data_IF_908608364435
#
_entry.id   IF_908608364435
#
_cell.length_a   1.000
_cell.length_b   1.000
_cell.length_c   1.000
_cell.angle_alpha   90.00
_cell.angle_beta   90.00
_cell.angle_gamma   90.00
#
_symmetry.space_group_name_H-M   'P 1'
#
loop_
_entity.id
_entity.type
_entity.pdbx_description
1 polymer ?
#
# COMPACT_ATOMS: atom_id res chain seq x y z
N UNK A 1 -36.60 14.61 34.64
CA UNK A 1 -35.71 14.87 33.95
C UNK A 1 -36.07 14.11 32.61
N UNK A 2 -35.88 15.73 31.49
CA UNK A 2 -36.21 15.32 30.03
C UNK A 2 -34.87 15.10 29.80
N UNK A 3 -35.38 13.33 28.75
CA UNK A 3 -33.95 12.35 27.97
C UNK A 3 -33.95 13.32 27.07
N UNK A 4 -32.52 13.78 26.98
CA UNK A 4 -32.46 14.32 25.37
C UNK A 4 -31.92 13.29 24.42
N UNK A 5 -33.20 13.92 23.15
CA UNK A 5 -33.60 12.91 21.89
C UNK A 5 -32.02 12.79 21.19
N UNK A 6 -31.29 11.95 21.16
CA UNK A 6 -30.11 11.59 20.03
C UNK A 6 -30.10 11.92 18.71
N UNK A 7 -31.72 11.57 18.59
CA UNK A 7 -32.37 11.89 17.09
C UNK A 7 -32.41 13.15 16.63
N UNK A 8 -31.99 13.90 17.59
CA UNK A 8 -32.13 15.81 17.17
C UNK A 8 -31.08 15.92 16.30
N UNK A 9 -29.68 15.39 16.33
CA UNK A 9 -28.78 15.35 15.37
C UNK A 9 -28.74 14.94 14.29
N UNK A 10 -29.52 13.87 13.84
CA UNK A 10 -29.45 13.39 12.62
C UNK A 10 -29.92 13.60 11.58
N UNK A 11 -30.96 15.41 11.39
CA UNK A 11 -30.75 15.68 9.88
C UNK A 11 -30.08 16.43 9.78
N UNK A 12 -29.53 16.13 8.29
CA UNK A 12 -28.25 16.44 7.35
C UNK A 12 -28.24 18.08 7.56
N UNK A 13 -27.32 18.57 8.55
CA UNK A 13 -26.50 19.69 8.29
C UNK A 13 -25.81 20.18 7.02
N UNK A 14 -26.41 21.04 5.61
CA UNK A 14 -26.05 20.85 4.37
C UNK A 14 -25.49 20.11 3.31
N UNK A 15 -25.63 18.83 3.38
CA UNK A 15 -25.93 17.94 2.00
C UNK A 15 -24.69 17.38 2.47
N UNK A 16 -23.76 17.29 3.77
CA UNK A 16 -22.84 17.20 4.11
C UNK A 16 -22.96 15.53 4.70
N UNK A 17 -23.00 14.88 3.84
CA UNK A 17 -22.98 12.77 4.28
C UNK A 17 -21.65 13.02 5.15
N UNK A 18 -21.57 12.40 6.30
CA UNK A 18 -20.75 11.85 6.93
C UNK A 18 -19.75 11.28 6.22
N UNK A 19 -18.40 11.28 5.76
CA UNK A 19 -18.07 10.64 5.17
C UNK A 19 -17.78 9.03 5.51
N UNK A 20 -18.14 7.95 4.67
CA UNK A 20 -18.47 6.83 5.36
C UNK A 20 -17.48 6.38 5.84
N UNK A 21 -16.67 6.36 7.11
CA UNK A 21 -15.26 6.07 7.14
C UNK A 21 -15.30 4.63 7.17
N UNK A 22 -14.75 4.36 5.80
CA UNK A 22 -14.53 2.68 5.52
C UNK A 22 -13.10 2.64 6.24
N UNK A 23 -13.32 1.81 7.62
CA UNK A 23 -11.85 0.93 7.84
C UNK A 23 -11.56 0.19 7.18
N UNK A 24 -10.20 -0.06 6.82
CA UNK A 24 -9.66 -0.78 5.65
C UNK A 24 -9.44 -1.95 6.33
N UNK A 25 -9.50 -3.08 6.44
CA UNK A 25 -9.50 -4.43 7.25
C UNK A 25 -7.51 -4.58 6.71
N UNK A 26 -6.39 -4.78 8.04
CA UNK A 26 -5.39 -5.45 6.96
C UNK A 26 -4.61 -6.47 6.01
N UNK A 27 -5.61 -7.30 6.57
CA UNK A 27 -6.16 -8.77 6.08
C UNK A 27 -6.30 -8.40 4.39
N UNK A 28 -6.68 -7.24 4.19
CA UNK A 28 -6.75 -6.69 2.41
C UNK A 28 -5.67 -5.96 1.91
N UNK A 29 -4.86 -5.67 2.81
CA UNK A 29 -3.34 -5.23 2.46
C UNK A 29 -2.54 -6.54 2.04
N UNK A 30 -1.79 -6.43 1.26
CA UNK A 30 -0.56 -7.03 0.31
C UNK A 30 0.73 -6.05 0.12
N UNK A 31 1.74 -6.36 0.28
CA UNK A 31 2.95 -6.13 -0.42
C UNK A 31 2.88 -6.82 -1.64
N UNK A 32 3.48 -5.83 -2.90
CA UNK A 32 3.77 -6.94 -4.04
C UNK A 32 4.72 -6.22 -4.87
N UNK A 33 5.55 -6.89 -5.58
CA UNK A 33 7.22 -6.72 -5.61
C UNK A 33 6.91 -7.57 -7.47
N UNK A 34 7.48 -6.26 -8.19
CA UNK A 34 7.75 -5.78 -9.53
C UNK A 34 9.00 -7.58 -10.00
N UNK A 35 8.43 -8.18 -10.88
CA UNK A 35 9.60 -9.28 -11.02
C UNK A 35 10.67 -8.52 -11.67
N UNK A 36 12.01 -9.36 -11.88
CA UNK A 36 13.01 -8.21 -12.73
C UNK A 36 12.96 -8.37 -13.90
N UNK A 37 11.99 -8.70 -14.66
CA UNK A 37 11.84 -8.47 -16.04
C UNK A 37 11.02 -7.22 -15.88
N UNK A 38 10.26 -6.40 -15.17
CA UNK A 38 8.91 -5.24 -15.07
C UNK A 38 7.90 -6.01 -15.46
N UNK A 39 7.62 -6.77 -16.09
CA UNK A 39 6.27 -7.40 -16.49
C UNK A 39 5.45 -7.94 -15.51
N UNK A 40 5.51 -8.49 -14.54
CA UNK A 40 4.63 -9.07 -13.61
C UNK A 40 4.24 -8.64 -12.29
N UNK A 41 3.41 -8.48 -11.54
CA UNK A 41 3.65 -7.70 -9.98
C UNK A 41 3.62 -9.42 -9.25
N UNK A 42 4.24 -9.87 -8.64
CA UNK A 42 4.05 -10.66 -7.94
C UNK A 42 4.24 -10.08 -6.14
N UNK A 43 2.75 -10.82 -5.72
CA UNK A 43 2.40 -10.72 -4.49
C UNK A 43 3.03 -11.88 -3.44
N UNK A 44 3.59 -10.87 -1.87
CA UNK A 44 4.60 -11.48 -1.28
C UNK A 44 3.47 -12.57 -0.58
N UNK A 45 3.80 -14.17 -0.63
CA UNK A 45 2.81 -14.86 0.04
C UNK A 45 3.21 -15.22 1.24
N UNK A 46 2.16 -15.25 2.36
CA UNK A 46 2.67 -15.81 3.89
C UNK A 46 2.64 -14.56 4.48
N UNK A 47 2.84 -13.43 4.05
CA UNK A 47 2.45 -12.08 4.72
C UNK A 47 1.62 -12.37 5.84
N UNK A 48 2.01 -11.92 7.11
CA UNK A 48 0.82 -11.62 8.28
C UNK A 48 1.28 -10.03 8.64
N UNK A 49 2.16 -9.44 8.87
CA UNK A 49 2.49 -7.56 8.94
C UNK A 49 2.79 -7.48 7.91
N UNK A 50 2.37 -6.14 7.85
CA UNK A 50 3.39 -4.79 7.23
C UNK A 50 2.73 -3.45 7.18
N UNK A 51 3.65 -3.25 7.86
CA UNK A 51 3.68 -1.75 8.34
C UNK A 51 4.57 -0.72 7.07
N UNK A 52 4.21 1.15 7.19
CA UNK A 52 4.39 1.56 6.19
C UNK A 52 5.03 3.16 7.14
N UNK A 53 6.34 3.16 7.28
CA UNK A 53 7.25 4.02 7.95
C UNK A 53 7.02 5.30 6.90
N UNK A 54 6.60 6.18 7.65
CA UNK A 54 7.34 7.86 6.72
C UNK A 54 7.51 8.72 8.10
N UNK A 55 9.03 9.35 7.28
CA UNK A 55 9.73 10.27 8.51
C UNK A 55 10.05 11.15 7.27
N UNK A 56 10.28 11.92 7.99
CA UNK A 56 10.60 13.66 7.77
C UNK A 56 12.04 14.51 8.99
N UNK A 57 12.72 14.31 8.33
CA UNK A 57 13.95 15.58 9.16
C UNK A 57 13.65 16.50 9.23
N UNK A 58 14.12 16.98 10.40
CA UNK A 58 13.68 18.55 11.03
C UNK A 58 15.02 19.22 11.12
N UNK A 59 14.77 20.48 10.44
CA UNK A 59 15.79 21.84 10.58
C UNK A 59 15.32 22.70 11.50
N UNK A 60 16.25 22.64 12.82
CA UNK A 60 16.04 23.31 13.68
C UNK A 60 16.39 25.05 12.74
N UNK A 61 15.54 25.83 13.01
CA UNK A 61 15.64 27.79 12.47
C UNK A 61 15.91 28.54 13.74
N UNK A 62 15.74 28.19 14.89
CA UNK A 62 15.47 29.27 16.14
C UNK A 62 16.45 30.65 16.10
N UNK A 63 16.25 31.57 16.42
CA UNK A 63 16.93 32.79 16.54
C UNK A 63 16.81 33.12 17.51
N UNK A 64 17.72 34.05 17.99
CA UNK A 64 17.46 35.06 18.74
C UNK A 64 16.08 36.07 19.64
N UNK A 65 15.48 36.38 17.98
CA UNK A 65 14.13 37.02 17.63
C UNK A 65 12.71 36.35 17.80
N UNK A 66 13.23 34.38 17.87
CA UNK A 66 12.52 33.97 17.90
C UNK A 66 11.37 34.19 20.06
N UNK A 67 10.59 34.52 19.57
CA UNK A 67 9.38 34.51 20.38
C UNK A 67 9.03 33.45 21.65
N UNK A 68 9.82 33.59 22.40
CA UNK A 68 9.12 32.32 23.98
C UNK A 68 10.36 31.40 23.80
N UNK A 69 10.42 30.47 24.74
CA UNK A 69 11.27 28.89 25.01
C UNK A 69 10.95 27.97 24.02
N UNK A 70 10.18 28.33 22.71
CA UNK A 70 10.15 27.31 22.15
C UNK A 70 10.94 27.25 20.62
N UNK A 71 11.33 26.05 20.47
CA UNK A 71 11.90 25.92 19.06
C UNK A 71 11.37 26.10 17.71
N UNK A 72 11.69 26.83 16.67
CA UNK A 72 10.71 26.99 15.55
C UNK A 72 11.51 25.66 14.03
N UNK A 73 10.65 24.70 13.76
CA UNK A 73 11.32 24.20 12.97
C UNK A 73 10.78 23.81 11.47
N UNK A 74 11.46 23.55 10.40
CA UNK A 74 11.23 23.19 9.46
C UNK A 74 11.11 21.61 8.70
N UNK A 75 10.14 21.33 7.72
CA UNK A 75 10.61 20.10 7.28
C UNK A 75 11.69 19.97 6.34
N UNK A 76 12.78 19.25 7.02
CA UNK A 76 13.67 18.39 5.87
C UNK A 76 13.30 17.21 4.67
N UNK A 77 14.31 16.64 4.43
CA UNK A 77 14.04 15.51 3.33
C UNK A 77 12.98 14.49 3.99
N UNK A 78 12.70 13.75 3.38
CA UNK A 78 11.37 13.03 3.63
C UNK A 78 12.01 11.42 2.95
N UNK A 79 11.76 10.32 4.67
CA UNK A 79 11.67 9.53 3.85
C UNK A 79 10.92 8.54 3.74
N UNK A 80 10.76 7.07 3.40
CA UNK A 80 9.96 5.87 4.09
C UNK A 80 10.57 4.39 4.10
N UNK A 81 10.02 3.68 4.67
CA UNK A 81 10.20 2.18 5.18
C UNK A 81 9.15 1.45 5.24
N UNK A 82 9.24 -0.10 4.39
CA UNK A 82 8.52 -0.96 4.61
C UNK A 82 9.07 -2.57 5.48
N UNK A 83 8.32 -2.61 6.14
CA UNK A 83 8.51 -3.96 7.52
C UNK A 83 7.40 -4.97 7.39
N UNK A 84 7.72 -6.27 6.49
CA UNK A 84 6.94 -7.31 6.87
C UNK A 84 7.53 -8.33 7.11
N UNK A 85 6.30 -9.14 8.24
CA UNK A 85 6.73 -10.39 8.26
C UNK A 85 5.63 -11.46 7.77
N UNK A 86 5.98 -13.01 7.91
CA UNK A 86 5.12 -13.61 7.72
C UNK A 86 5.51 -15.11 7.54
N UNK A 87 4.92 -16.04 6.66
CA UNK A 87 4.94 -17.20 6.99
C UNK A 87 6.23 -17.84 5.44
N UNK A 88 7.08 -18.20 5.34
CA UNK A 88 8.04 -18.31 4.13
C UNK A 88 7.72 -19.90 3.41
N UNK A 89 7.15 -19.47 2.20
CA UNK A 89 7.15 -20.28 1.51
C UNK A 89 8.35 -20.57 0.25
N UNK A 90 8.73 -21.72 0.44
CA UNK A 90 10.10 -21.96 -0.14
C UNK A 90 9.78 -22.45 -1.83
N UNK A 91 8.51 -22.31 -2.17
CA UNK A 91 8.33 -22.70 -3.79
C UNK A 91 7.96 -21.60 -4.00
N UNK A 92 7.58 -20.49 -3.51
CA UNK A 92 7.50 -19.12 -3.85
C UNK A 92 8.09 -18.14 -5.11
N UNK A 93 7.59 -18.31 -6.21
CA UNK A 93 8.33 -17.25 -6.69
C UNK A 93 8.77 -15.81 -6.37
N UNK A 94 7.74 -15.12 -5.75
CA UNK A 94 8.43 -13.99 -4.70
C UNK A 94 9.20 -14.19 -3.70
N UNK A 95 9.78 -14.74 -2.95
CA UNK A 95 10.19 -15.21 -1.95
C UNK A 95 12.00 -15.12 -2.69
N UNK A 96 11.82 -15.95 -4.19
CA UNK A 96 13.07 -16.08 -4.85
C UNK A 96 13.46 -14.99 -5.77
N UNK A 97 12.07 -14.10 -5.76
CA UNK A 97 12.88 -12.66 -6.65
C UNK A 97 13.19 -11.96 -5.36
N UNK A 98 12.86 -11.47 -4.29
CA UNK A 98 13.10 -11.05 -3.43
C UNK A 98 14.78 -10.89 -3.02
N UNK A 99 15.09 -12.37 -3.12
CA UNK A 99 16.36 -13.32 -2.82
C UNK A 99 17.33 -12.54 -3.47
N UNK A 100 16.47 -12.43 -5.03
CA UNK A 100 17.41 -12.28 -6.12
C UNK A 100 18.23 -10.64 -5.92
N UNK A 101 17.06 -9.93 -5.52
CA UNK A 101 17.22 -8.50 -5.29
C UNK A 101 18.29 -8.00 -4.72
N UNK A 102 17.87 -8.66 -3.18
CA UNK A 102 18.58 -8.62 -2.31
C UNK A 102 20.35 -8.87 -2.43
N UNK A 103 21.02 -10.15 -2.88
CA UNK A 103 21.76 -11.03 -3.56
C UNK A 103 22.69 -9.81 -4.38
N UNK A 104 21.71 -8.98 -5.25
CA UNK A 104 22.66 -8.31 -6.32
C UNK A 104 22.86 -6.95 -5.42
N UNK A 105 22.12 -6.40 -4.79
CA UNK A 105 21.40 -5.02 -4.24
C UNK A 105 21.02 -4.35 -4.78
N UNK A 106 20.33 -4.89 -5.64
CA UNK A 106 19.13 -3.73 -6.91
C UNK A 106 18.02 -3.39 -6.39
N UNK A 107 17.80 -2.20 -7.18
CA UNK A 107 16.42 -1.65 -6.69
C UNK A 107 15.10 -2.57 -6.85
N UNK A 108 14.37 -2.64 -6.05
CA UNK A 108 13.32 -3.22 -6.01
C UNK A 108 11.60 -2.25 -6.36
N UNK A 109 10.92 -2.37 -7.40
CA UNK A 109 9.63 -1.44 -7.19
C UNK A 109 8.48 -2.32 -6.51
N UNK A 110 8.59 -1.47 -5.50
CA UNK A 110 7.06 -2.55 -4.84
C UNK A 110 6.04 -1.67 -4.85
N UNK A 111 5.17 -1.86 -4.29
CA UNK A 111 3.15 -1.92 -4.28
C UNK A 111 2.85 -2.21 -3.58
N UNK A 112 1.53 -1.36 -3.17
CA UNK A 112 0.80 -2.17 -2.17
C UNK A 112 -0.55 -1.77 -2.04
N UNK A 113 -0.95 -3.22 -2.50
CA UNK A 113 -2.14 -3.65 -3.32
C UNK A 113 -3.55 -3.92 -2.09
N UNK A 114 -4.57 -3.26 -1.75
CA UNK A 114 -5.89 -3.59 -1.54
C UNK A 114 -6.59 -4.82 -1.96
N UNK A 115 -6.22 -6.10 -1.52
CA UNK A 115 -7.02 -7.37 -2.82
C UNK A 115 -8.37 -6.91 -2.70
N UNK A 116 -8.93 -6.69 -2.12
CA UNK A 116 -10.56 -6.47 -1.73
C UNK A 116 -11.14 -5.31 -2.80
N UNK A 117 -10.31 -4.16 -3.15
CA UNK A 117 -10.40 -3.18 -3.81
C UNK A 117 -10.33 -3.14 -5.18
N UNK A 118 -9.30 -4.12 -5.52
CA UNK A 118 -8.31 -4.23 -6.32
C UNK A 118 -7.71 -3.27 -6.97
N UNK A 119 -7.60 -2.50 -5.80
CA UNK A 119 -6.58 -1.19 -6.18
C UNK A 119 -5.23 -0.92 -5.82
N UNK A 120 -3.89 -0.69 -6.26
CA UNK A 120 -2.80 -0.15 -5.57
C UNK A 120 -3.28 1.13 -4.63
N UNK A 121 -2.57 1.40 -3.25
CA UNK A 121 -2.47 2.14 -2.56
C UNK A 121 -1.45 2.99 -2.61
N UNK A 122 -0.01 2.53 -2.42
CA UNK A 122 1.43 2.94 -2.59
C UNK A 122 2.15 2.46 -3.30
N UNK A 123 2.99 2.80 -4.11
CA UNK A 123 4.19 2.53 -4.64
C UNK A 123 5.05 3.08 -4.69
N UNK A 124 6.61 2.33 -4.94
CA UNK A 124 7.72 3.25 -4.93
C UNK A 124 9.06 2.03 -5.37
N UNK A 125 10.06 2.87 -5.66
CA UNK A 125 11.00 1.85 -5.27
C UNK A 125 12.02 1.89 -4.00
N UNK A 126 12.57 0.30 -3.70
CA UNK A 126 13.09 0.48 -2.65
C UNK A 126 14.44 -0.43 -2.78
N UNK A 127 14.91 -0.60 -1.80
CA UNK A 127 15.84 -1.64 -1.69
C UNK A 127 16.00 -2.39 -0.21
N UNK A 128 16.21 -3.68 0.00
CA UNK A 128 15.79 -4.60 1.04
C UNK A 128 17.31 -4.28 1.95
N UNK A 129 17.02 -3.84 2.70
CA UNK A 129 18.24 -3.44 3.86
C UNK A 129 18.20 -4.94 4.67
N UNK A 130 17.10 -5.16 5.25
CA UNK A 130 17.39 -6.82 5.84
C UNK A 130 16.42 -7.52 5.28
N UNK A 131 16.84 -9.14 5.55
CA UNK A 131 16.15 -10.34 4.78
C UNK A 131 16.43 -11.38 5.96
N UNK A 132 15.73 -11.72 6.83
CA UNK A 132 15.68 -12.68 8.01
C UNK A 132 15.26 -14.12 8.02
N UNK A 133 15.50 -15.08 8.15
CA UNK A 133 14.45 -16.33 8.17
C UNK A 133 14.86 -16.90 9.34
N UNK A 134 13.86 -17.18 9.84
CA UNK A 134 14.24 -18.28 11.27
C UNK A 134 13.29 -19.38 11.16
N UNK A 135 14.12 -20.37 11.21
CA UNK A 135 13.51 -21.66 11.22
C UNK A 135 13.74 -22.80 12.68
N UNK A 136 12.84 -22.37 13.50
CA UNK A 136 12.85 -22.97 14.94
C UNK A 136 12.44 -24.76 14.49
N UNK A 137 12.88 -25.49 15.52
CA UNK A 137 12.60 -26.95 15.69
C UNK A 137 11.16 -27.08 15.27
N UNK A 138 10.45 -26.99 16.12
CA UNK A 138 8.91 -27.24 16.68
C UNK A 138 8.00 -26.12 16.04
N UNK A 139 8.46 -25.47 14.66
CA UNK A 139 7.65 -24.17 14.25
C UNK A 139 7.77 -24.46 12.54
N UNK A 140 6.82 -23.55 11.83
CA UNK A 140 6.91 -23.18 10.66
C UNK A 140 8.06 -22.51 10.39
N UNK A 141 9.08 -22.20 9.17
CA UNK A 141 9.80 -21.60 9.19
C UNK A 141 8.90 -19.85 8.64
N UNK A 142 9.63 -18.67 9.24
CA UNK A 142 9.22 -17.65 9.37
C UNK A 142 10.41 -16.61 8.43
N UNK A 143 9.81 -15.53 7.75
CA UNK A 143 10.50 -14.42 7.47
C UNK A 143 10.27 -13.00 7.73
N UNK A 144 11.27 -12.05 8.44
CA UNK A 144 10.95 -10.69 8.30
C UNK A 144 11.79 -9.74 7.13
N UNK A 145 11.49 -9.02 6.56
CA UNK A 145 12.17 -8.15 5.94
C UNK A 145 12.08 -6.73 5.93
N UNK A 146 12.76 -6.11 5.47
CA UNK A 146 13.45 -4.21 5.68
C UNK A 146 13.34 -3.43 4.32
N UNK A 147 12.21 -2.95 4.03
CA UNK A 147 13.18 -2.46 2.83
C UNK A 147 12.98 -0.90 3.17
N UNK A 148 13.93 -0.35 2.79
CA UNK A 148 14.12 1.48 2.47
C UNK A 148 13.79 2.09 1.11
N UNK A 149 13.08 2.99 1.24
CA UNK A 149 12.39 3.84 0.08
C UNK A 149 13.14 4.90 -0.59
N UNK A 150 13.71 4.21 -1.55
CA UNK A 150 14.29 4.79 -2.97
C UNK A 150 13.35 6.30 -3.37
N UNK A 151 13.58 7.38 -3.32
CA UNK A 151 12.44 8.47 -3.88
C UNK A 151 11.32 8.17 -3.17
N UNK A 152 10.07 9.23 -3.76
CA UNK A 152 8.96 9.80 -3.17
C UNK A 152 8.06 8.22 -3.44
N UNK A 153 7.57 7.93 -2.10
CA UNK A 153 6.14 7.15 -2.10
C UNK A 153 5.08 7.51 -2.69
N UNK A 154 4.35 7.28 -3.58
CA UNK A 154 3.78 7.51 -4.40
C UNK A 154 1.99 7.13 -3.83
N UNK A 155 1.62 8.19 -3.39
CA UNK A 155 -0.23 7.61 -3.05
C UNK A 155 -0.90 7.00 -4.45
N UNK A 156 -1.50 6.04 -4.49
CA UNK A 156 -1.69 5.65 -5.84
C UNK A 156 -3.56 6.01 -5.40
N UNK A 157 -3.88 6.26 -4.25
CA UNK A 157 -5.41 6.54 -3.93
C UNK A 157 -5.18 8.18 -4.30
N UNK A 158 -4.93 8.84 -4.07
CA UNK A 158 -4.69 10.69 -4.43
C UNK A 158 -4.59 10.75 -6.06
N UNK A 159 -3.48 9.66 -6.34
CA UNK A 159 -3.33 9.63 -7.78
C UNK A 159 -3.06 8.52 -8.97
N UNK A 160 -3.99 7.89 -9.09
CA UNK A 160 -4.43 7.14 -9.70
C UNK A 160 -4.05 6.68 -10.66
N UNK A 161 -3.22 5.66 -11.13
CA UNK A 161 -2.31 5.04 -12.43
C UNK A 161 -3.73 5.23 -13.51
N UNK A 162 -3.54 5.36 -14.63
CA UNK A 162 -4.34 5.17 -15.82
C UNK A 162 -4.37 2.66 -16.11
N UNK A 163 -4.06 2.11 -15.68
CA UNK A 163 -3.95 1.21 -16.16
C UNK A 163 -2.75 0.77 -14.22
N UNK A 164 -3.77 -0.59 -13.17
CA UNK A 164 -3.61 -0.73 -12.29
C UNK A 164 -3.33 -2.03 -12.21
N UNK A 165 -1.47 -2.65 -12.25
CA UNK A 165 -1.50 -3.91 -12.21
C UNK A 165 -1.90 -4.48 -11.09
N UNK A 166 -2.38 -5.44 -11.15
CA UNK A 166 -2.46 -6.36 -9.70
C UNK A 166 -1.73 -7.68 -9.90
N UNK A 167 -1.35 -8.12 -8.80
CA UNK A 167 -0.59 -9.08 -8.68
C UNK A 167 -0.80 -10.59 -9.06
N UNK A 168 -0.25 -11.13 -10.18
CA UNK A 168 -0.97 -12.15 -10.21
C UNK A 168 -0.61 -13.51 -9.51
N UNK A 169 -2.23 -13.80 -9.36
CA UNK A 169 -2.12 -14.76 -7.40
C UNK A 169 -3.31 -15.08 -7.50
N UNK A 170 -4.31 -13.95 -7.30
CA UNK A 170 -5.74 -13.43 -6.79
C UNK A 170 -6.97 -13.61 -7.58
N UNK A 171 -6.98 -13.95 -8.65
CA UNK A 171 -8.37 -13.81 -9.46
C UNK A 171 -8.34 -15.32 -9.54
N UNK A 172 -9.58 -15.64 -8.65
CA UNK A 172 -10.74 -16.04 -9.17
C UNK A 172 -11.80 -15.45 -10.00
N UNK A 173 -11.84 -15.78 -11.41
CA UNK A 173 -12.79 -15.63 -12.20
C UNK A 173 -13.80 -14.10 -11.71
N UNK A 174 -14.14 -13.62 -12.87
CA UNK A 174 -14.27 -13.57 -14.70
C UNK A 174 -13.57 -12.30 -14.88
N UNK A 175 -14.06 -12.39 -16.42
CA UNK A 175 -14.11 -11.38 -17.54
C UNK A 175 -14.51 -9.93 -17.34
N UNK A 176 -14.55 -9.12 -17.60
CA UNK A 176 -15.53 -8.16 -17.79
C UNK A 176 -14.75 -7.14 -18.31
N UNK A 177 -15.50 -7.30 -20.25
CA UNK A 177 -15.14 -5.89 -20.43
C UNK A 177 -15.77 -6.59 -21.99
N UNK A 178 -16.48 -5.95 -23.25
CA UNK A 178 -16.83 -4.79 -22.90
C UNK A 178 -18.34 -4.51 -23.56
N UNK A 179 -18.93 -3.59 -22.39
CA UNK A 179 -20.25 -2.88 -23.29
C UNK A 179 -20.55 -2.84 -25.04
N UNK A 180 -22.04 -2.53 -25.14
CA UNK A 180 -23.31 -2.16 -26.40
C UNK A 180 -22.24 -1.34 -26.95
N UNK A 181 -22.82 -1.40 -28.48
CA UNK A 181 -23.55 -0.09 -29.32
C UNK A 181 -24.62 -1.20 -30.01
N UNK A 182 -25.61 -0.16 -29.86
CA UNK A 182 -27.19 -0.03 -30.09
C UNK A 182 -26.94 0.45 -31.92
N UNK A 183 -27.62 -0.22 -32.64
CA UNK A 183 -27.73 0.24 -33.95
C UNK A 183 -29.30 0.04 -34.53
N UNK A 184 -30.06 0.84 -34.65
CA UNK A 184 -31.42 1.44 -34.51
C UNK A 184 -31.36 1.57 -35.99
N UNK A 185 -31.68 0.78 -37.19
CA UNK A 185 -32.15 0.98 -38.08
C UNK A 185 -34.04 0.21 -38.02
N UNK A 186 -34.56 1.24 -37.98
CA UNK A 186 -36.15 0.59 -38.65
C UNK A 186 -36.13 1.23 -40.37
N UNK A 187 -36.49 -0.41 -40.56
CA UNK A 187 -37.25 0.26 -41.78
C UNK A 187 -38.01 -0.95 -42.51
N UNK A 188 -38.92 -1.10 -42.20
CA UNK A 188 -39.70 -1.96 -43.86
C UNK A 188 -40.39 -3.11 -43.25
N UNK A 189 -41.51 -3.27 -42.93
CA UNK A 189 -42.49 -4.62 -43.35
C UNK A 189 -44.19 -4.17 -43.13
#
# INVERSE_FOLDING_TARGET
>A
MKKFNLQLFAEPYDGLTAPVVQALAGKDLILSVWDSTGTTLLAIKGQQGLTINRSSDSIEITSKDTEGDWKDKIAGMKEWSIDTDGLFYASDTSHTTLSTYFDNGDPVCIKVVNKKQKKGMFAGFSVITDYSLEAPHDDAVTFSMSLEGKGKLVDLTAEPLDTDTMPEGDATAETSQSTNSNDQSGTEG
#
